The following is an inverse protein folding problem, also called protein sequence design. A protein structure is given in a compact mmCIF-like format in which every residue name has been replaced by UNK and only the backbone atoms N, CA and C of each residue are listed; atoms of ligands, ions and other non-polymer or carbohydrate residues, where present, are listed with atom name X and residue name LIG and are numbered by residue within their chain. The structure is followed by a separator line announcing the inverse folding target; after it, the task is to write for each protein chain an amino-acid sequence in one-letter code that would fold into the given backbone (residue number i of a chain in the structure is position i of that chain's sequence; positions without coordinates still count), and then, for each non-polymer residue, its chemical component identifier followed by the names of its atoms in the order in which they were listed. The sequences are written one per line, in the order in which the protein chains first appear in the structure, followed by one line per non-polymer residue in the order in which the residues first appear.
data_IF_636497308098
#
_entry.id   IF_636497308098
#
_cell.length_a   1.000
_cell.length_b   1.000
_cell.length_c   1.000
_cell.angle_alpha   90.00
_cell.angle_beta   90.00
_cell.angle_gamma   90.00
#
_symmetry.space_group_name_H-M   'P 1'
#
loop_
_entity.id
_entity.type
_entity.pdbx_description
1 polymer ?
#
# COMPACT_ATOMS: atom_id res chain seq x y z
N UNK A 1 -1.00 22.25 -6.22
CA UNK A 1 -0.46 21.52 -5.29
C UNK A 1 -1.29 20.16 -5.10
N UNK A 2 -1.02 19.20 -5.02
CA UNK A 2 -1.60 17.91 -4.90
C UNK A 2 -2.30 17.32 -3.44
N UNK A 3 -3.62 18.13 -3.87
CA UNK A 3 -4.37 17.81 -2.58
C UNK A 3 -5.04 16.88 -2.18
N UNK A 4 -4.55 15.93 -2.44
CA UNK A 4 -4.63 14.15 -2.13
C UNK A 4 -4.09 13.28 -1.92
N UNK A 5 -2.83 13.61 -1.52
CA UNK A 5 -1.63 12.54 -1.07
C UNK A 5 -2.57 11.60 0.14
N UNK A 6 -2.93 11.59 0.74
CA UNK A 6 -4.12 10.96 1.62
C UNK A 6 -4.93 10.17 1.06
N UNK A 7 -5.94 10.41 -0.15
CA UNK A 7 -6.52 9.61 -0.84
C UNK A 7 -5.85 8.51 -1.36
N UNK A 8 -4.13 9.20 -1.79
CA UNK A 8 -3.54 8.35 -2.49
C UNK A 8 -2.80 6.87 -1.76
N UNK A 9 -2.71 7.54 -0.57
CA UNK A 9 -2.21 6.60 0.71
C UNK A 9 -3.37 5.32 0.71
N UNK A 10 -4.50 5.89 0.83
CA UNK A 10 -6.02 4.89 1.10
C UNK A 10 -5.85 4.20 -0.17
N UNK A 11 -6.17 4.49 -1.53
CA UNK A 11 -5.94 3.92 -2.43
C UNK A 11 -5.23 3.28 -2.46
N UNK A 12 -4.14 3.17 -2.27
CA UNK A 12 -2.85 2.47 -2.29
C UNK A 12 -2.53 1.32 -1.87
N UNK A 13 -3.56 1.52 -0.29
CA UNK A 13 -3.26 0.10 1.05
C UNK A 13 -4.43 -0.35 0.20
N UNK A 14 -5.54 -0.12 -0.56
CA UNK A 14 -6.58 -0.50 -0.66
C UNK A 14 -6.24 -1.77 -1.70
N UNK A 15 -5.40 -1.06 -2.75
CA UNK A 15 -5.32 -2.09 -3.60
C UNK A 15 -4.05 -3.38 -3.40
N UNK A 16 -3.31 -2.89 -2.62
CA UNK A 16 -2.68 -4.38 -1.59
C UNK A 16 -3.29 -5.37 -0.78
N UNK A 17 -4.21 -4.19 -0.36
CA UNK A 17 -5.26 -5.25 0.24
C UNK A 17 -6.34 -6.62 -0.60
N UNK A 18 -6.12 -5.82 -1.49
CA UNK A 18 -6.78 -6.74 -2.84
C UNK A 18 -6.32 -7.74 -3.17
N UNK A 19 -4.94 -8.07 -3.35
CA UNK A 19 -3.79 -8.59 -3.22
C UNK A 19 -3.71 -10.02 -2.06
N UNK A 20 -3.35 -9.44 -1.38
CA UNK A 20 -3.48 -10.20 0.34
C UNK A 20 -4.43 -10.89 0.47
N UNK A 21 -5.85 -10.21 0.36
CA UNK A 21 -6.66 -11.18 0.60
C UNK A 21 -7.17 -12.27 0.67
N UNK A 22 -6.25 -12.82 -0.76
CA UNK A 22 -6.22 -13.60 -1.49
C UNK A 22 -4.60 -14.86 -0.94
N UNK A 23 -4.06 -13.87 -0.04
CA UNK A 23 -2.47 -14.10 0.39
C UNK A 23 -2.38 -15.36 1.30
N UNK A 24 -1.25 -15.24 2.60
CA UNK A 24 -1.05 -16.25 3.32
C UNK A 24 -2.11 -15.63 4.60
N UNK A 25 -2.42 -14.59 4.52
CA UNK A 25 -3.76 -14.53 5.97
C UNK A 25 -5.13 -14.21 5.11
N UNK A 26 -5.48 -15.31 4.16
CA UNK A 26 -6.31 -15.24 3.69
C UNK A 26 -7.94 -15.57 4.47
N UNK A 27 -7.80 -16.24 5.61
CA UNK A 27 -8.56 -16.64 6.94
C UNK A 27 -9.33 -15.27 7.11
N UNK A 28 -8.24 -14.15 7.55
CA UNK A 28 -8.57 -13.16 8.78
C UNK A 28 -8.89 -11.84 7.20
N UNK A 29 -8.37 -11.76 5.96
CA UNK A 29 -8.69 -10.86 4.72
C UNK A 29 -9.46 -11.52 3.78
N UNK A 30 -10.35 -12.37 3.74
CA UNK A 30 -11.18 -12.76 2.80
C UNK A 30 -12.40 -11.73 3.23
N UNK A 31 -13.01 -12.39 4.30
CA UNK A 31 -13.92 -11.76 4.97
C UNK A 31 -13.68 -11.75 6.29
N UNK A 32 -13.16 -9.91 6.30
CA UNK A 32 -12.81 -9.50 8.01
C UNK A 32 -14.11 -8.85 8.62
N UNK A 33 -14.35 -9.27 9.76
CA UNK A 33 -14.66 -9.00 10.55
C UNK A 33 -13.90 -8.22 12.16
N UNK A 34 -14.66 -7.41 12.63
CA UNK A 34 -13.92 -7.06 14.01
C UNK A 34 -13.14 -7.54 14.59
N UNK A 35 -13.45 -9.33 14.84
CA UNK A 35 -12.82 -10.17 15.97
C UNK A 35 -11.46 -10.87 15.09
N UNK A 36 -11.64 -11.15 13.66
CA UNK A 36 -10.29 -11.30 12.91
C UNK A 36 -10.08 -10.16 12.91
N UNK A 37 -9.99 -9.38 12.22
CA UNK A 37 -8.89 -8.16 12.50
C UNK A 37 -8.51 -7.88 13.36
N UNK A 38 -8.71 -7.67 14.59
CA UNK A 38 -8.18 -7.79 15.93
C UNK A 38 -7.53 -8.88 16.27
N UNK A 39 -7.41 -10.31 16.25
CA UNK A 39 -6.64 -11.33 16.15
C UNK A 39 -5.80 -11.75 15.25
N UNK A 40 -6.02 -11.16 13.93
CA UNK A 40 -4.90 -10.98 13.29
C UNK A 40 -3.83 -9.78 13.41
N UNK A 41 -4.28 -8.52 13.68
CA UNK A 41 -3.69 -7.62 14.30
C UNK A 41 -2.44 -7.70 15.15
N UNK A 42 -3.30 -8.63 16.26
CA UNK A 42 -2.49 -9.49 17.68
C UNK A 42 -1.03 -10.05 16.69
N UNK A 43 -1.63 -11.06 15.89
CA UNK A 43 -0.20 -11.57 15.04
C UNK A 43 0.93 -11.25 14.62
N UNK A 44 0.11 -10.01 14.04
CA UNK A 44 1.38 -9.30 13.28
C UNK A 44 2.25 -8.57 14.50
N UNK A 45 1.53 -8.00 15.14
CA UNK A 45 2.77 -7.68 16.11
C UNK A 45 3.28 -8.06 17.18
N UNK A 46 2.84 -9.38 16.68
CA UNK A 46 4.23 -10.81 17.83
C UNK A 46 4.72 -10.67 16.63
N UNK A 47 4.68 -10.78 15.14
CA UNK A 47 5.86 -11.58 14.87
C UNK A 47 6.53 -10.34 13.93
N UNK A 48 5.87 -9.04 13.27
CA UNK A 48 6.37 -8.29 12.76
C UNK A 48 6.41 -7.07 12.87
N UNK A 49 6.43 -6.35 13.94
CA UNK A 49 6.31 -5.30 14.87
C UNK A 49 8.07 -4.60 14.91
N UNK A 50 7.52 -3.34 13.69
CA UNK A 50 8.61 -2.46 13.74
C UNK A 50 8.28 -1.28 14.49
N UNK A 51 9.61 -0.56 14.93
CA UNK A 51 9.31 0.92 15.90
C UNK A 51 8.23 1.93 15.70
N UNK A 52 7.82 2.29 14.34
CA UNK A 52 6.96 2.81 13.43
C UNK A 52 5.39 1.79 13.53
N UNK A 53 5.07 0.62 13.25
CA UNK A 53 4.28 -0.17 13.58
C UNK A 53 3.84 0.02 15.18
N UNK A 54 4.89 -0.08 16.06
CA UNK A 54 4.44 0.01 17.47
C UNK A 54 3.73 1.33 17.90
N UNK A 55 4.41 2.18 17.43
CA UNK A 55 3.69 3.86 17.38
C UNK A 55 2.85 4.06 17.13
N UNK A 56 2.04 3.28 15.83
CA UNK A 56 0.86 3.54 15.21
C UNK A 56 -0.28 2.74 16.02
N UNK A 57 0.12 1.63 16.59
CA UNK A 57 -0.64 0.83 17.74
C UNK A 57 -1.01 1.60 18.99
N UNK A 58 0.42 2.42 19.28
CA UNK A 58 -0.10 2.80 20.83
C UNK A 58 -0.80 4.26 20.58
N UNK A 59 -1.05 4.87 19.29
CA UNK A 59 -1.83 5.95 18.80
C UNK A 59 -3.46 5.47 18.41
N UNK A 60 -3.16 4.70 18.10
CA UNK A 60 -5.09 3.95 17.77
C UNK A 60 -5.43 3.64 19.09
N UNK A 61 -4.74 2.42 19.90
CA UNK A 61 -5.68 2.42 21.26
C UNK A 61 -5.29 2.80 21.81
N UNK A 62 -3.95 3.73 22.59
CA UNK A 62 -3.87 4.50 23.30
C UNK A 62 -3.33 3.56 24.40
N UNK A 63 -2.73 2.26 23.84
CA UNK A 63 -1.98 1.65 25.08
C UNK A 63 -0.33 1.12 24.88
N UNK A 64 0.22 0.71 25.48
CA UNK A 64 1.32 0.35 24.40
C UNK A 64 1.29 -1.28 24.44
N UNK A 65 1.96 -2.29 23.39
CA UNK A 65 2.14 -3.07 22.68
C UNK A 65 2.58 -3.71 24.00
N UNK A 66 2.08 -5.07 24.59
CA UNK A 66 2.42 -5.85 25.50
C UNK A 66 1.58 -7.22 25.38
N UNK A 67 2.74 -8.05 25.19
CA UNK A 67 2.36 -9.45 25.05
C UNK A 67 1.24 -9.92 26.09
N UNK A 68 1.55 -9.53 27.12
CA UNK A 68 1.08 -10.01 28.79
C UNK A 68 -0.35 -9.36 28.98
N UNK A 69 -0.47 -8.38 28.25
CA UNK A 69 -1.84 -7.63 27.95
C UNK A 69 -2.95 -7.61 26.97
N UNK A 70 -2.66 -8.63 26.80
CA UNK A 70 -3.51 -9.95 25.55
C UNK A 70 -5.28 -9.08 25.88
N UNK A 71 -5.44 -9.46 27.27
CA UNK A 71 -6.90 -9.73 27.17
C UNK A 71 -7.39 -8.03 27.46
N UNK A 72 -6.86 -7.29 27.73
CA UNK A 72 -7.06 -5.62 27.50
C UNK A 72 -7.32 -4.99 26.41
N UNK A 73 -6.17 -5.80 25.23
CA UNK A 73 -6.64 -5.72 23.77
C UNK A 73 -7.74 -6.34 23.47
N UNK A 74 -8.25 -7.37 23.51
CA UNK A 74 -9.65 -8.00 23.36
C UNK A 74 -10.78 -6.62 23.54
N UNK A 75 -10.75 -6.16 24.33
CA UNK A 75 -12.05 -5.09 24.50
C UNK A 75 -11.65 -4.01 23.47
N UNK A 76 -10.90 -4.29 22.77
CA UNK A 76 -10.44 -2.55 22.11
C UNK A 76 -11.37 -3.13 20.31
N UNK A 77 -12.15 -4.14 20.17
CA UNK A 77 -12.69 -4.87 19.00
C UNK A 77 -13.75 -3.43 18.45
N UNK A 78 -14.14 -2.66 18.89
CA UNK A 78 -14.79 -1.24 18.48
C UNK A 78 -13.72 -0.49 17.37
N UNK A 79 -12.62 -0.52 17.85
CA UNK A 79 -11.57 0.71 17.18
C UNK A 79 -11.16 -0.12 15.59
N UNK A 80 -11.27 -1.85 15.46
CA UNK A 80 -11.50 -2.24 14.26
C UNK A 80 -12.61 -1.97 13.32
N UNK A 81 -13.86 -1.40 13.70
CA UNK A 81 -14.90 -0.92 12.98
C UNK A 81 -14.58 0.08 11.43
N UNK A 82 -13.22 1.00 11.86
CA UNK A 82 -13.29 2.00 10.86
C UNK A 82 -12.20 1.06 9.91
N UNK A 83 -11.63 -0.33 10.24
CA UNK A 83 -10.81 -0.38 9.05
C UNK A 83 -11.59 -1.41 8.48
N UNK A 84 -12.67 -2.77 8.91
CA UNK A 84 -13.29 -3.25 8.43
C UNK A 84 -14.02 -2.87 7.23
N UNK A 85 -14.96 -1.49 7.29
CA UNK A 85 -15.60 -1.10 6.29
C UNK A 85 -14.91 -0.12 5.56
N UNK A 86 -14.05 -0.18 5.88
CA UNK A 86 -12.71 0.50 4.77
C UNK A 86 -12.36 -0.63 3.76
N UNK A 87 -11.83 -1.82 4.20
CA UNK A 87 -11.23 -2.84 3.76
C UNK A 87 -12.58 -3.77 2.96
N UNK A 88 -13.52 -3.37 3.00
CA UNK A 88 -14.80 -3.96 2.53
C UNK A 88 -15.22 -2.76 1.64
N UNK A 89 -14.29 -1.34 1.84
CA UNK A 89 -14.99 -0.22 0.71
C UNK A 89 -16.26 0.37 0.93
N UNK A 90 -16.91 -0.17 1.93
CA UNK A 90 -18.27 0.64 2.59
C UNK A 90 -18.08 1.98 2.87
N UNK A 91 -16.72 2.23 3.68
CA UNK A 91 -16.57 3.95 3.94
C UNK A 91 -15.34 4.10 3.35
N UNK A 92 -15.07 5.36 3.55
CA UNK A 92 -13.83 6.18 3.99
C UNK A 92 -13.35 6.51 5.03
N UNK A 93 -12.70 5.65 5.81
CA UNK A 93 -12.10 6.04 7.51
C UNK A 93 -11.83 7.72 7.33
N UNK A 94 -11.52 8.60 8.03
CA UNK A 94 -11.01 9.90 8.18
C UNK A 94 -10.25 9.95 9.23
N UNK A 95 -10.01 8.68 10.21
CA UNK A 95 -8.92 8.48 10.98
C UNK A 95 -8.04 8.28 10.63
N UNK A 96 -6.42 8.97 10.70
CA UNK A 96 -5.31 8.61 10.42
C UNK A 96 -4.46 7.26 10.83
N UNK A 97 -5.04 7.30 12.57
CA UNK A 97 -4.65 6.53 12.91
C UNK A 97 -5.06 4.82 12.37
N UNK A 98 -6.31 4.67 12.16
CA UNK A 98 -6.94 3.68 11.56
C UNK A 98 -6.70 3.28 10.14
N UNK A 99 -6.17 4.39 9.70
CA UNK A 99 -5.95 4.10 8.03
C UNK A 99 -3.98 3.59 8.06
N UNK A 100 -3.60 4.16 9.24
CA UNK A 100 -1.89 3.64 9.34
C UNK A 100 -2.21 1.88 9.86
N UNK A 101 -2.96 1.72 10.94
CA UNK A 101 -3.08 0.42 10.97
C UNK A 101 -3.34 -0.60 10.17
N UNK A 102 -4.55 -0.11 9.08
CA UNK A 102 -4.79 -0.87 7.81
C UNK A 102 -3.70 -1.13 7.11
N UNK A 103 -2.76 -0.19 6.82
CA UNK A 103 -1.22 -0.43 5.98
C UNK A 103 -0.55 -0.97 6.50
N UNK A 104 -0.29 -1.24 8.22
CA UNK A 104 0.40 -2.68 8.69
C UNK A 104 -0.44 -3.38 8.54
N UNK A 105 -1.83 -3.85 8.49
CA UNK A 105 -2.18 -5.16 7.94
C UNK A 105 -2.29 -5.85 6.72
N UNK A 106 -1.31 -4.90 5.95
CA UNK A 106 -1.69 -5.80 4.69
C UNK A 106 -0.04 -5.34 4.15
N UNK A 107 0.46 -5.19 5.12
CA UNK A 107 2.29 -4.60 5.02
C UNK A 107 2.76 -3.91 3.93
N UNK A 108 1.41 -3.02 3.32
CA UNK A 108 1.74 -1.91 2.99
C UNK A 108 3.00 -0.74 3.28
N UNK A 109 4.00 -0.26 2.08
CA UNK A 109 5.43 0.50 2.85
C UNK A 109 5.07 1.61 1.41
N UNK A 110 5.59 2.93 1.27
CA UNK A 110 5.98 3.27 2.81
C UNK A 110 5.14 3.45 3.75
N UNK A 111 5.20 2.97 4.90
CA UNK A 111 4.37 3.43 5.83
C UNK A 111 4.60 4.25 7.32
N UNK A 112 4.28 4.57 8.28
CA UNK A 112 2.81 5.45 8.40
C UNK A 112 2.50 6.33 7.48
N UNK A 113 1.70 7.04 7.33
CA UNK A 113 1.09 8.35 6.56
C UNK A 113 2.20 9.32 6.22
N UNK A 114 2.95 9.83 7.45
CA UNK A 114 4.29 10.59 7.72
C UNK A 114 5.18 10.22 6.22
N UNK A 115 5.80 9.34 6.27
CA UNK A 115 6.60 8.62 5.38
C UNK A 115 6.25 8.51 4.17
N UNK A 116 4.81 8.21 4.00
CA UNK A 116 4.67 8.14 2.65
C UNK A 116 4.28 10.01 2.28
N UNK A 117 3.68 10.67 2.76
CA UNK A 117 3.60 12.00 2.62
C UNK A 117 4.81 12.81 1.90
N UNK A 118 5.93 12.02 3.00
CA UNK A 118 7.44 12.33 2.60
C UNK A 118 8.35 11.95 1.68
N UNK A 119 8.03 10.88 1.29
CA UNK A 119 8.47 9.90 0.30
C UNK A 119 7.85 10.79 -1.29
N UNK A 120 6.13 10.93 -1.08
CA UNK A 120 5.97 11.85 -2.56
C UNK A 120 6.26 13.01 -2.65
N UNK A 121 6.43 13.89 -1.62
CA UNK A 121 7.02 15.61 -1.43
C UNK A 121 8.57 15.09 -2.58
N UNK A 122 9.41 14.45 -1.73
CA UNK A 122 10.57 13.90 -2.67
C UNK A 122 10.91 13.79 -3.78
N UNK A 123 9.84 12.65 -4.30
CA UNK A 123 9.60 12.35 -5.64
C UNK A 123 8.88 13.55 -6.75
N UNK A 124 7.57 14.64 -6.20
CA UNK A 124 7.45 15.63 -7.13
C UNK A 124 8.77 16.39 -6.99
N UNK A 125 9.37 16.81 -6.12
CA UNK A 125 11.12 18.08 -5.79
C UNK A 125 11.86 16.68 -6.99
N UNK A 126 11.90 15.39 -7.19
CA UNK A 126 12.64 15.13 -8.02
C UNK A 126 12.59 14.92 -9.56
N UNK A 127 10.93 14.71 -9.90
CA UNK A 127 10.60 15.28 -11.26
C UNK A 127 10.49 16.84 -11.59
N UNK A 128 10.83 17.13 -10.87
CA UNK A 128 10.61 18.74 -10.99
C UNK A 128 12.43 19.18 -11.01
N UNK A 129 13.30 18.19 -10.87
CA UNK A 129 14.73 18.08 -10.38
C UNK A 129 15.11 17.53 -12.29
N UNK A 130 14.44 16.41 -13.08
CA UNK A 130 14.75 16.02 -14.25
C UNK A 130 14.10 17.20 -15.76
N UNK A 131 13.12 18.33 -15.26
CA UNK A 131 12.71 18.60 -16.03
C UNK A 131 13.33 19.60 -16.41
N UNK A 132 14.19 20.48 -15.64
CA UNK A 132 15.25 21.14 -15.91
C UNK A 132 16.35 20.61 -16.46
N UNK A 133 16.65 19.65 -16.51
CA UNK A 133 18.37 19.52 -16.96
C UNK A 133 17.89 19.17 -18.38
N UNK A 134 17.04 18.65 -18.75
CA UNK A 134 16.52 18.55 -20.09
C UNK A 134 16.41 19.82 -21.10
N UNK A 135 17.96 20.34 -21.33
CA UNK A 135 18.18 21.42 -22.07
C UNK A 135 16.77 21.32 -23.23
N UNK A 136 16.44 22.04 -24.20
CA UNK A 136 15.83 22.55 -25.36
C UNK A 136 16.97 21.89 -26.87
N UNK A 137 16.94 20.70 -27.52
CA UNK A 137 17.46 20.74 -28.41
C UNK A 137 16.59 21.11 -29.21
N UNK A 138 16.80 22.47 -30.10
CA UNK A 138 15.96 22.85 -31.06
C UNK A 138 16.57 21.64 -32.51
N UNK A 139 15.41 21.58 -33.22
CA UNK A 139 16.11 20.83 -34.24
C UNK A 139 14.87 21.53 -35.27
N UNK A 140 15.26 21.76 -36.43
CA UNK A 140 14.72 22.74 -37.11
C UNK A 140 13.76 22.53 -37.99
N UNK A 141 12.26 23.33 -38.66
CA UNK A 141 11.50 22.91 -39.33
C UNK A 141 11.33 22.37 -40.99
N UNK A 142 11.38 21.08 -41.43
CA UNK A 142 11.39 21.25 -42.91
C UNK A 142 9.77 20.78 -43.57
N UNK A 143 8.91 21.52 -43.55
CA UNK A 143 8.15 21.27 -45.09
C UNK A 143 7.26 20.19 -45.56
N UNK A 144 5.96 19.78 -45.13
CA UNK A 144 4.57 19.47 -45.74
C UNK A 144 5.27 19.05 -47.40
N UNK A 145 4.36 17.79 -47.48
CA UNK A 145 3.67 17.62 -49.26
C UNK A 145 2.26 16.57 -48.86
N UNK A 146 1.04 17.32 -49.56
CA UNK A 146 0.16 16.52 -49.33
C UNK A 146 -0.01 15.34 -50.30
N UNK A 147 -0.60 14.28 -50.43
CA UNK A 147 -2.31 14.23 -51.44
C UNK A 147 -2.88 12.89 -50.77
N UNK A 148 -4.24 12.71 -50.56
CA UNK A 148 -5.43 11.96 -50.76
C UNK A 148 -5.33 10.16 -50.54
N UNK A 149 -6.39 10.04 -50.04
CA UNK A 149 -7.30 8.76 -50.22
C UNK A 149 -8.24 8.79 -49.28
N UNK A 150 -9.55 8.90 -49.56
CA UNK A 150 -10.56 8.64 -48.96
C UNK A 150 -10.78 6.91 -48.77
N UNK A 151 -11.66 6.53 -48.12
CA UNK A 151 -12.46 4.89 -48.01
C UNK A 151 -12.87 4.58 -46.50
N UNK A 152 -13.65 4.68 -45.86
CA UNK A 152 -14.88 4.57 -44.22
C UNK A 152 -14.45 2.90 -44.65
N UNK A 153 -15.19 2.28 -43.58
CA UNK A 153 -15.53 2.00 -42.18
C UNK A 153 -15.82 0.90 -41.15
N UNK A 154 -15.47 0.46 -40.23
CA UNK A 154 -16.44 -0.60 -39.55
C UNK A 154 -15.69 -0.77 -38.25
N UNK A 155 -15.64 -0.82 -36.91
CA UNK A 155 -15.94 -1.52 -36.42
C UNK A 155 -16.46 -0.83 -34.77
N UNK A 156 -17.69 -1.03 -34.13
CA UNK A 156 -17.94 -1.14 -32.67
C UNK A 156 -17.27 -0.81 -31.56
N UNK A 157 -18.16 0.12 -31.39
CA UNK A 157 -18.28 0.55 -29.75
C UNK A 157 -17.85 0.18 -28.80
N UNK A 158 -16.81 0.37 -27.99
CA UNK A 158 -16.66 0.17 -25.81
C UNK A 158 -16.59 1.43 -25.73
N UNK A 159 -17.24 1.66 -24.28
CA UNK A 159 -16.73 2.83 -24.15
C UNK A 159 -15.46 3.63 -23.41
N UNK A 160 -15.20 4.54 -23.55
CA UNK A 160 -14.22 5.45 -23.09
C UNK A 160 -14.38 5.89 -21.71
N UNK A 161 -13.70 5.34 -20.80
CA UNK A 161 -13.39 5.92 -19.21
C UNK A 161 -11.71 6.54 -19.72
N UNK A 162 -11.81 7.44 -19.20
CA UNK A 162 -10.48 8.65 -19.43
C UNK A 162 -9.09 7.69 -18.57
N UNK A 163 -8.28 6.97 -18.93
CA UNK A 163 -7.22 6.83 -18.13
C UNK A 163 -6.09 7.69 -17.71
N UNK A 164 -6.81 8.12 -16.12
CA UNK A 164 -5.71 8.74 -15.71
C UNK A 164 -4.68 7.87 -15.16
N UNK A 165 -3.66 8.48 -16.26
CA UNK A 165 -2.13 8.26 -15.82
C UNK A 165 -1.73 7.64 -14.43
N UNK A 166 -1.33 6.38 -14.38
CA UNK A 166 -1.32 5.71 -13.28
C UNK A 166 -0.01 5.52 -12.94
N UNK A 167 -0.27 6.69 -11.66
CA UNK A 167 1.20 7.11 -10.53
C UNK A 167 1.95 5.81 -10.15
N UNK A 168 1.27 4.52 -9.92
CA UNK A 168 0.96 3.65 -9.45
C UNK A 168 2.40 2.71 -10.22
N UNK A 169 2.61 2.84 -10.81
CA UNK A 169 3.66 2.07 -11.90
C UNK A 169 4.91 1.86 -11.81
N UNK A 170 5.17 3.53 -10.69
CA UNK A 170 6.85 3.72 -10.34
C UNK A 170 6.87 3.25 -8.89
N UNK A 171 6.08 2.47 -8.04
CA UNK A 171 6.40 2.26 -6.55
C UNK A 171 6.66 0.71 -6.47
N UNK A 172 5.81 -0.37 -8.14
CA UNK A 172 5.73 -1.82 -7.67
C UNK A 172 7.82 -2.02 -8.00
N UNK A 173 8.29 -0.91 -8.72
CA UNK A 173 9.76 -1.23 -9.14
C UNK A 173 10.98 -0.82 -7.92
N UNK A 174 10.70 0.24 -6.31
CA UNK A 174 10.99 0.33 -5.31
C UNK A 174 10.68 -1.17 -4.39
N UNK A 175 9.61 -1.95 -4.35
CA UNK A 175 9.37 -2.71 -3.57
C UNK A 175 9.98 -4.21 -3.79
N UNK A 176 10.47 -4.47 -5.25
CA UNK A 176 10.93 -5.74 -5.70
C UNK A 176 12.16 -6.17 -5.53
N UNK A 177 12.89 -5.33 -4.37
CA UNK A 177 14.64 -5.66 -3.89
C UNK A 177 14.37 -6.12 -2.17
N UNK A 178 14.26 -7.38 -1.96
CA UNK A 178 14.75 -8.28 -1.05
C UNK A 178 13.75 -9.26 -0.60
N UNK A 179 13.87 -10.68 -0.90
CA UNK A 179 13.30 -12.15 -0.02
C UNK A 179 14.43 -13.00 -0.91
N UNK A 180 15.73 -12.59 -1.20
CA UNK A 180 16.32 -14.37 -1.00
C UNK A 180 16.59 -14.66 0.55
N UNK A 181 15.72 -15.78 0.86
CA UNK A 181 15.63 -16.82 2.08
C UNK A 181 16.15 -17.96 1.97
N UNK A 182 17.46 -18.53 1.83
CA UNK A 182 17.41 -20.07 1.48
C UNK A 182 18.23 -20.62 2.39
N UNK A 183 18.08 -21.55 3.53
CA UNK A 183 18.78 -22.36 4.09
C UNK A 183 19.70 -22.34 4.85
N UNK A 184 19.64 -22.74 6.15
CA UNK A 184 20.06 -23.52 7.25
C UNK A 184 19.95 -24.71 7.40
N UNK A 185 20.46 -25.59 7.38
CA UNK A 185 20.15 -26.99 7.80
C UNK A 185 21.82 -27.47 9.09
N UNK A 186 21.38 -27.93 9.89
CA UNK A 186 22.38 -28.02 10.89
C UNK A 186 22.10 -28.44 12.25
N UNK A 187 20.99 -29.30 12.66
CA UNK A 187 20.69 -30.00 13.91
C UNK A 187 21.65 -30.74 14.41
N UNK A 188 22.64 -30.66 15.70
CA UNK A 188 23.11 -31.80 16.24
C UNK A 188 22.42 -33.38 16.80
N UNK A 189 22.50 -34.11 16.55
CA UNK A 189 21.59 -35.17 17.11
C UNK A 189 22.57 -35.81 18.72
N UNK A 190 22.13 -35.31 19.62
CA UNK A 190 22.68 -36.21 20.72
C UNK A 190 22.41 -37.37 20.58
N UNK A 191 23.56 -38.23 20.59
CA UNK A 191 24.01 -39.57 20.98
C UNK A 191 24.33 -40.10 22.74
N UNK A 192 23.84 -40.32 23.10
CA UNK A 192 24.09 -41.78 24.15
C UNK A 192 24.97 -42.00 24.87
N UNK A 193 26.31 -42.01 25.67
CA UNK A 193 27.25 -43.06 25.97
C UNK A 193 27.26 -43.00 27.84
#
# INVERSE_FOLDING_TARGET
MNNNTLDQYKKAIRNKYEIEKEGEYFDYLYSPSRGKLRDFCWLIFENNATQDDLNVFRNLFSIDFDHTKKNKFKEQKDKFRPIETFFKGETDPSNIDAINLAAVMVDFQPRPFKNFNKMCRIEDAKQVENSYNAKPVVRPEKKRREIAGFGQDKNEKSGEYPKQRNLFSNFATLFSKKRDQESYPGNPRFSSG
#
